data_IF_655989648157
#
_entry.id   IF_655989648157
#
_cell.length_a   1.000
_cell.length_b   1.000
_cell.length_c   1.000
_cell.angle_alpha   90.00
_cell.angle_beta   90.00
_cell.angle_gamma   90.00
#
_symmetry.space_group_name_H-M   'P 1'
#
loop_
_entity.id
_entity.type
_entity.pdbx_description
1 polymer ?
#
# COMPACT_ATOMS: atom_id res chain seq x y z
N UNK A 1 24.62 11.34 -4.84
CA UNK A 1 23.51 11.45 -5.57
C UNK A 1 22.34 10.90 -4.89
N UNK A 2 22.07 9.85 -5.17
CA UNK A 2 20.88 8.64 -4.94
C UNK A 2 20.79 8.80 -3.22
N UNK A 3 21.63 8.92 -2.85
CA UNK A 3 21.47 8.80 -1.23
C UNK A 3 20.90 9.71 -0.80
N UNK A 4 20.95 11.12 -1.59
CA UNK A 4 20.12 12.43 -0.76
C UNK A 4 18.46 12.32 -1.87
N UNK A 5 18.61 12.25 -2.76
CA UNK A 5 17.57 12.53 -3.52
C UNK A 5 16.14 11.49 -3.04
N UNK A 6 16.58 9.89 -3.01
CA UNK A 6 15.85 8.84 -2.82
C UNK A 6 14.97 9.44 -1.04
N UNK A 7 15.55 9.45 -0.05
CA UNK A 7 14.52 10.27 1.03
C UNK A 7 13.91 11.52 0.55
N UNK A 8 14.47 12.00 -0.05
CA UNK A 8 13.64 13.82 -0.63
C UNK A 8 12.40 13.14 -1.08
N UNK A 9 12.84 12.31 -2.46
CA UNK A 9 11.15 12.17 -2.91
C UNK A 9 10.29 11.11 -1.97
N UNK A 10 10.93 10.29 -1.40
CA UNK A 10 9.92 9.17 -0.52
C UNK A 10 9.53 10.11 0.44
N UNK A 11 9.64 10.77 1.51
CA UNK A 11 9.43 11.88 2.11
C UNK A 11 8.76 13.02 2.02
N UNK A 12 8.93 13.41 0.12
CA UNK A 12 7.59 14.35 -0.44
C UNK A 12 6.49 13.55 -0.41
N UNK A 13 6.77 11.99 -0.91
CA UNK A 13 5.90 11.27 -1.40
C UNK A 13 4.47 10.96 -0.20
N UNK A 14 5.53 10.73 1.31
CA UNK A 14 5.17 10.62 2.57
C UNK A 14 4.05 12.39 2.86
N UNK A 15 4.68 13.06 2.38
CA UNK A 15 3.94 14.52 2.59
C UNK A 15 2.81 14.78 1.69
N UNK A 16 2.65 14.55 0.56
CA UNK A 16 1.64 14.41 -0.35
C UNK A 16 0.37 13.46 0.04
N UNK A 17 0.94 12.26 1.01
CA UNK A 17 -0.15 10.79 1.22
C UNK A 17 -0.63 11.85 2.31
N UNK A 18 0.12 12.63 3.62
CA UNK A 18 -0.52 13.22 4.45
C UNK A 18 -1.67 14.22 3.70
N UNK A 19 -1.33 15.62 3.05
CA UNK A 19 -2.29 16.48 2.73
C UNK A 19 -3.83 15.64 1.53
N UNK A 20 -3.01 14.55 1.06
CA UNK A 20 -4.43 14.31 0.79
C UNK A 20 -5.38 13.40 2.03
N UNK A 21 -4.53 12.93 2.57
CA UNK A 21 -5.23 12.07 4.14
C UNK A 21 -6.45 13.34 4.57
N UNK A 22 -5.35 14.29 4.78
CA UNK A 22 -6.53 15.65 5.28
C UNK A 22 -7.37 16.37 4.94
N UNK A 23 -7.19 16.19 3.73
CA UNK A 23 -8.29 16.66 2.50
C UNK A 23 -9.79 15.81 2.69
N UNK A 24 -8.98 14.67 2.91
CA UNK A 24 -10.41 12.90 2.39
C UNK A 24 -11.21 13.70 4.03
N UNK A 25 -10.23 13.97 5.44
CA UNK A 25 -11.11 13.71 6.69
C UNK A 25 -11.85 15.10 6.84
N UNK A 26 -11.30 16.87 6.00
CA UNK A 26 -12.54 17.42 5.51
C UNK A 26 -13.41 17.61 4.78
N UNK A 27 -13.04 16.29 3.90
CA UNK A 27 -14.29 16.29 2.98
C UNK A 27 -15.57 15.23 3.99
N UNK A 28 -14.76 14.48 4.57
CA UNK A 28 -15.95 13.58 5.64
C UNK A 28 -16.34 14.47 6.81
N UNK A 29 -16.34 15.43 7.27
CA UNK A 29 -16.57 16.19 8.08
C UNK A 29 -17.90 17.23 7.56
N UNK A 30 -18.08 17.01 5.84
CA UNK A 30 -19.24 17.66 5.69
C UNK A 30 -20.71 16.70 5.56
N UNK A 31 -20.65 15.71 6.06
CA UNK A 31 -21.34 14.61 5.95
C UNK A 31 -22.18 15.32 7.45
N UNK A 32 -23.25 14.25 7.66
CA UNK A 32 -24.22 14.35 9.26
C UNK A 32 -23.28 14.57 10.14
N UNK A 33 -23.30 14.75 11.38
CA UNK A 33 -22.42 14.61 12.37
C UNK A 33 -23.03 13.03 13.01
N UNK A 34 -22.07 12.51 13.33
CA UNK A 34 -22.47 11.13 14.04
C UNK A 34 -21.53 11.22 15.73
N UNK A 35 -22.40 10.55 16.48
CA UNK A 35 -21.15 10.13 17.58
C UNK A 35 -20.90 9.26 17.32
N UNK A 36 -19.25 9.18 17.33
CA UNK A 36 -18.47 8.09 17.32
C UNK A 36 -17.73 7.91 18.49
N UNK A 37 -17.93 6.86 19.17
CA UNK A 37 -16.46 6.70 19.78
C UNK A 37 -14.93 6.40 19.50
N UNK A 38 -14.46 7.57 19.23
CA UNK A 38 -12.96 7.30 19.01
C UNK A 38 -12.53 6.29 19.82
N UNK A 39 -12.15 6.08 20.79
CA UNK A 39 -11.44 5.04 21.70
C UNK A 39 -11.65 3.99 21.49
N UNK A 40 -12.90 3.63 21.33
CA UNK A 40 -13.41 1.91 21.59
C UNK A 40 -13.48 2.10 19.94
N UNK A 41 -13.57 2.74 19.31
CA UNK A 41 -13.69 2.69 17.61
C UNK A 41 -12.32 2.19 17.27
N UNK A 42 -11.13 2.95 18.02
CA UNK A 42 -10.20 2.64 17.16
C UNK A 42 -9.52 1.42 17.98
N UNK A 43 -9.87 0.87 19.02
CA UNK A 43 -9.22 -0.46 19.67
C UNK A 43 -10.22 -1.95 18.78
N UNK A 44 -11.36 -0.74 18.79
CA UNK A 44 -11.77 -2.89 17.64
C UNK A 44 -11.05 -2.78 16.19
N UNK A 45 -10.21 -1.97 15.82
CA UNK A 45 -10.21 -1.76 14.40
C UNK A 45 -9.55 -2.83 13.87
N UNK A 46 -8.00 -3.47 14.89
CA UNK A 46 -7.23 -4.38 14.40
C UNK A 46 -8.17 -5.59 14.28
N UNK A 47 -9.10 -6.34 14.97
CA UNK A 47 -10.30 -7.41 15.18
C UNK A 47 -11.12 -6.89 13.51
N UNK A 48 -11.75 -5.47 13.16
CA UNK A 48 -12.85 -5.25 12.20
C UNK A 48 -11.82 -5.49 11.07
N UNK A 49 -10.50 -4.85 10.77
CA UNK A 49 -9.97 -5.01 9.85
C UNK A 49 -9.35 -6.27 9.33
N UNK A 50 -8.28 -7.45 10.25
CA UNK A 50 -7.96 -8.45 10.43
C UNK A 50 -8.81 -9.49 10.10
N UNK A 51 -9.90 -9.80 10.88
CA UNK A 51 -10.56 -10.41 10.83
C UNK A 51 -11.95 -10.67 9.92
N UNK A 52 -12.89 -9.49 10.74
CA UNK A 52 -13.91 -9.25 10.33
C UNK A 52 -14.57 -8.62 8.88
N UNK A 53 -13.68 -8.15 8.22
CA UNK A 53 -13.46 -7.81 7.31
C UNK A 53 -13.08 -9.10 6.02
N UNK A 54 -12.51 -9.42 6.30
CA UNK A 54 -11.65 -10.44 5.92
C UNK A 54 -12.54 -11.67 5.54
N UNK A 55 -13.21 -12.16 6.57
CA UNK A 55 -14.58 -13.12 6.18
C UNK A 55 -15.76 -12.39 5.37
N UNK A 56 -16.17 -11.49 5.34
CA UNK A 56 -16.82 -10.89 4.28
C UNK A 56 -16.47 -10.50 2.54
N UNK A 57 -14.90 -10.42 2.85
CA UNK A 57 -14.71 -10.33 1.15
C UNK A 57 -14.04 -11.21 0.94
N UNK A 58 -13.54 -12.50 1.55
CA UNK A 58 -13.75 -13.92 1.56
C UNK A 58 -14.53 -14.15 0.73
N UNK A 59 -15.96 -14.02 0.49
CA UNK A 59 -16.54 -14.15 -1.07
C UNK A 59 -16.15 -14.65 -2.14
N UNK A 60 -15.48 -13.83 -2.31
CA UNK A 60 -14.37 -13.66 -3.69
C UNK A 60 -12.40 -14.09 -3.74
N UNK A 61 -12.61 -14.88 -3.52
CA UNK A 61 -11.20 -15.50 -2.79
C UNK A 61 -9.78 -15.27 -3.50
N UNK A 62 -10.45 -15.72 -4.96
CA UNK A 62 -9.38 -14.78 -5.51
C UNK A 62 -8.97 -13.60 -5.48
N UNK A 63 -9.74 -12.47 -5.31
CA UNK A 63 -9.46 -11.02 -5.40
C UNK A 63 -9.07 -10.90 -3.40
N UNK A 64 -9.60 -11.90 -2.84
CA UNK A 64 -9.29 -11.96 -1.13
C UNK A 64 -7.49 -11.80 -1.26
N UNK A 65 -7.15 -12.81 -1.31
CA UNK A 65 -5.94 -13.29 -1.72
C UNK A 65 -4.90 -12.34 -2.43
N UNK A 66 -5.58 -11.74 -3.63
CA UNK A 66 -4.65 -10.76 -4.78
C UNK A 66 -4.75 -9.84 -3.75
N UNK A 67 -5.33 -9.11 -2.91
CA UNK A 67 -5.32 -8.09 -1.97
C UNK A 67 -4.59 -8.15 -1.38
N UNK A 68 -4.62 -9.27 -0.25
CA UNK A 68 -3.58 -9.43 0.73
C UNK A 68 -2.02 -9.44 0.45
N UNK A 69 -1.87 -9.82 -0.94
CA UNK A 69 -0.88 -9.65 -1.55
C UNK A 69 -0.44 -8.51 -2.13
N UNK A 70 -0.98 -7.49 -2.35
CA UNK A 70 -0.79 -6.30 -2.92
C UNK A 70 -0.69 -5.58 -1.89
N UNK A 71 -1.73 -5.32 -1.21
CA UNK A 71 -1.81 -4.44 -0.43
C UNK A 71 -1.00 -4.42 1.36
N UNK A 72 -1.05 -5.92 1.70
CA UNK A 72 0.47 -6.71 2.59
C UNK A 72 1.41 -6.07 2.23
N UNK A 73 1.74 -6.52 0.87
CA UNK A 73 3.00 -6.45 0.43
C UNK A 73 3.41 -4.64 0.20
N UNK A 74 2.27 -3.94 -0.01
CA UNK A 74 2.58 -2.57 -0.10
C UNK A 74 2.51 -2.19 1.26
N UNK A 75 2.11 -2.30 2.23
CA UNK A 75 2.05 -1.87 3.80
C UNK A 75 3.53 -1.90 4.65
N UNK A 76 4.22 -3.64 4.13
CA UNK A 76 5.46 -4.13 4.70
C UNK A 76 6.53 -3.13 3.88
N UNK A 77 6.30 -2.82 2.39
CA UNK A 77 7.32 -2.67 1.31
C UNK A 77 7.26 -0.82 2.11
N UNK A 78 6.77 -0.43 2.27
CA UNK A 78 6.28 1.16 2.59
C UNK A 78 7.31 1.20 3.66
N UNK A 79 6.78 0.34 4.76
CA UNK A 79 7.29 0.90 5.90
C UNK A 79 9.28 0.04 5.85
N UNK A 80 9.11 -0.87 5.10
CA UNK A 80 10.59 -1.02 4.69
C UNK A 80 11.51 -0.59 4.13
N UNK A 81 10.68 0.59 3.15
CA UNK A 81 11.67 1.83 2.36
C UNK A 81 12.01 3.45 3.20
N UNK A 82 10.64 3.37 4.09
CA UNK A 82 11.01 4.50 5.16
C UNK A 82 12.35 3.65 5.55
N UNK A 83 12.44 2.89 6.43
CA UNK A 83 13.43 2.48 7.22
C UNK A 83 14.82 2.44 6.13
N UNK A 84 14.82 1.70 5.31
CA UNK A 84 16.50 1.22 4.35
C UNK A 84 16.72 2.66 3.76
N UNK A 85 15.52 2.98 2.78
CA UNK A 85 16.14 4.09 1.82
C UNK A 85 15.46 5.69 2.49
N UNK A 86 15.00 5.99 3.40
CA UNK A 86 14.35 7.05 4.34
C UNK A 86 15.27 7.23 5.11
N UNK A 87 15.95 6.04 6.10
CA UNK A 87 16.61 6.77 7.30
C UNK A 87 17.72 6.42 7.30
N UNK A 88 18.38 5.42 5.62
CA UNK A 88 19.54 4.93 5.90
C UNK A 88 20.01 3.67 6.49
N UNK A 89 19.03 3.28 7.02
CA UNK A 89 19.36 1.67 8.03
C UNK A 89 19.29 0.67 6.74
N UNK A 90 20.50 0.07 6.53
CA UNK A 90 21.27 -0.78 5.30
C UNK A 90 22.14 -1.67 6.28
N UNK A 91 20.73 -2.96 6.14
CA UNK A 91 20.72 -3.84 6.72
C UNK A 91 20.63 -5.22 5.56
N UNK A 92 21.72 -6.42 5.44
CA UNK A 92 20.96 -7.24 4.40
C UNK A 92 19.41 -8.19 4.46
N UNK A 93 19.83 -7.78 5.64
CA UNK A 93 17.99 -8.75 5.92
C UNK A 93 16.88 -7.80 6.05
N UNK A 94 17.09 -6.31 6.13
CA UNK A 94 16.14 -5.61 5.65
C UNK A 94 16.77 -5.65 3.96
N UNK A 95 17.06 -5.64 3.72
CA UNK A 95 17.32 -5.51 2.11
C UNK A 95 16.57 -6.79 1.57
N UNK A 96 16.65 -7.85 1.88
CA UNK A 96 16.11 -9.38 1.56
C UNK A 96 14.19 -9.48 1.84
N UNK A 97 13.85 -8.65 3.08
CA UNK A 97 12.54 -8.33 3.49
C UNK A 97 11.81 -7.10 2.49
N UNK A 98 12.64 -6.49 2.07
CA UNK A 98 11.95 -5.02 0.96
C UNK A 98 11.98 -5.83 -0.32
N UNK A 99 13.34 -6.90 -0.58
CA UNK A 99 13.02 -7.47 -2.07
C UNK A 99 11.57 -8.66 -2.00
N UNK A 100 11.71 -9.09 -1.35
CA UNK A 100 10.57 -10.16 -0.89
C UNK A 100 9.07 -9.53 -0.75
N UNK A 101 8.82 -8.31 0.17
CA UNK A 101 7.56 -7.86 0.30
C UNK A 101 7.30 -7.23 -1.35
N UNK A 102 8.27 -6.39 -1.83
CA UNK A 102 7.95 -5.72 -3.55
C UNK A 102 7.84 -6.69 -4.11
N UNK A 103 8.39 -8.21 -4.29
CA UNK A 103 8.09 -8.91 -5.34
C UNK A 103 6.73 -9.68 -4.93
N UNK A 104 5.99 -10.01 -3.82
CA UNK A 104 4.51 -10.49 -2.85
C UNK A 104 3.97 -9.08 -3.71
N UNK A 105 4.04 -8.10 -3.48
CA UNK A 105 3.17 -6.63 -3.98
C UNK A 105 2.80 -6.75 -5.53
N UNK A 106 4.27 -7.24 -6.37
CA UNK A 106 4.40 -7.26 -7.57
C UNK A 106 3.41 -8.04 -8.41
N UNK A 107 3.92 -9.26 -8.07
CA UNK A 107 2.74 -10.42 -8.25
C UNK A 107 1.40 -9.85 -8.23
N UNK A 108 0.67 -9.69 -7.01
CA UNK A 108 -0.47 -8.95 -6.74
C UNK A 108 -0.73 -7.94 -7.42
N UNK A 109 -0.38 -7.30 -7.81
CA UNK A 109 -0.38 -6.07 -8.60
C UNK A 109 -0.73 -6.54 -10.12
N UNK A 110 0.57 -7.43 -10.65
CA UNK A 110 -0.32 -7.86 -11.94
C UNK A 110 -1.69 -8.70 -11.99
N UNK A 111 -1.85 -9.68 -10.78
CA UNK A 111 -3.00 -9.93 -10.81
C UNK A 111 -4.17 -9.09 -10.82
N UNK A 112 -4.07 -7.63 -9.98
CA UNK A 112 -5.22 -6.77 -9.70
C UNK A 112 -5.15 -6.10 -11.83
N UNK A 113 -4.02 -6.18 -12.41
CA UNK A 113 -3.74 -5.38 -13.62
C UNK A 113 -4.71 -5.95 -14.29
N UNK A 114 -4.56 -7.64 -14.17
CA UNK A 114 -5.11 -8.71 -15.35
C UNK A 114 -6.87 -8.34 -15.07
N UNK A 115 -7.19 -8.47 -13.64
CA UNK A 115 -8.78 -7.69 -13.63
C UNK A 115 -9.11 -7.10 -14.37
N UNK A 116 -8.06 -5.71 -14.62
CA UNK A 116 -8.93 -4.57 -14.65
C UNK A 116 -8.70 -4.48 -16.74
N UNK A 117 -8.22 -5.54 -17.00
CA UNK A 117 -8.19 -6.34 -18.60
C UNK A 117 -9.72 -6.23 -19.36
N UNK A 118 -10.55 -7.19 -18.37
CA UNK A 118 -11.90 -7.18 -18.15
C UNK A 118 -13.23 -6.89 -17.13
N UNK A 119 -12.70 -5.66 -16.89
CA UNK A 119 -13.43 -5.16 -15.56
C UNK A 119 -14.80 -6.29 -15.02
N UNK A 120 -15.15 -6.35 -13.68
CA UNK A 120 -16.56 -6.80 -13.73
C UNK A 120 -17.31 -5.41 -13.58
N UNK A 121 -18.51 -5.68 -13.84
CA UNK A 121 -19.52 -4.33 -13.50
C UNK A 121 -19.34 -3.67 -11.73
N UNK A 122 -18.85 -4.33 -11.01
CA UNK A 122 -18.81 -3.91 -9.71
C UNK A 122 -17.69 -3.26 -9.38
N UNK A 123 -16.52 -2.95 -10.21
CA UNK A 123 -15.03 -2.26 -10.30
C UNK A 123 -14.96 -1.10 -10.60
N UNK A 124 -15.03 -0.32 -9.84
CA UNK A 124 -14.73 1.51 -9.87
C UNK A 124 -13.69 1.47 -11.12
N UNK A 125 -14.26 2.00 -12.21
CA UNK A 125 -13.23 2.49 -13.23
C UNK A 125 -12.48 4.21 -13.00
N UNK A 126 -12.55 4.65 -14.37
CA UNK A 126 -12.63 5.92 -14.39
C UNK A 126 -10.94 6.13 -13.98
N UNK A 127 -10.29 7.45 -13.41
CA UNK A 127 -8.78 7.51 -12.92
C UNK A 127 -8.46 6.22 -12.20
N UNK A 128 -9.54 5.20 -11.71
CA UNK A 128 -8.90 4.00 -10.68
C UNK A 128 -8.17 3.01 -11.91
N UNK A 129 -8.30 3.13 -13.56
CA UNK A 129 -7.80 2.22 -13.97
C UNK A 129 -5.97 2.43 -14.10
N UNK A 130 -5.74 3.47 -13.28
CA UNK A 130 -4.30 3.26 -13.48
C UNK A 130 -3.74 2.97 -12.06
N UNK A 131 -4.69 2.31 -11.49
CA UNK A 131 -3.81 2.25 -9.90
C UNK A 131 -3.24 0.72 -9.77
N UNK A 132 -3.56 -0.38 -11.08
CA UNK A 132 -2.61 -0.94 -11.12
C UNK A 132 -1.07 -0.82 -11.75
N UNK A 133 -1.09 0.04 -12.06
CA UNK A 133 0.56 0.67 -12.96
C UNK A 133 1.45 1.66 -11.98
N UNK A 134 0.65 2.20 -11.49
CA UNK A 134 1.32 2.98 -9.60
C UNK A 134 1.94 1.52 -8.68
N UNK A 135 0.66 0.40 -9.20
CA UNK A 135 1.37 -0.32 -8.01
C UNK A 135 2.64 -1.23 -8.66
N UNK A 136 2.45 -1.61 -9.37
CA UNK A 136 3.79 -1.99 -10.62
C UNK A 136 4.63 -1.18 -10.61
N UNK A 137 4.54 0.22 -10.73
CA UNK A 137 5.99 1.02 -10.52
C UNK A 137 6.51 1.31 -9.50
N UNK A 138 5.59 1.50 -8.29
CA UNK A 138 6.39 1.07 -7.21
C UNK A 138 7.24 -0.19 -6.73
N UNK A 139 6.61 -0.99 -6.48
CA UNK A 139 7.07 -2.50 -6.47
C UNK A 139 8.13 -2.35 -7.71
N UNK A 140 8.37 -2.54 -8.58
CA UNK A 140 9.51 -2.73 -9.36
C UNK A 140 10.50 -1.83 -9.34
N UNK A 141 10.52 -0.65 -8.75
CA UNK A 141 11.19 0.79 -8.27
C UNK A 141 11.95 0.07 -7.27
N UNK A 142 11.18 0.33 -6.54
CA UNK A 142 11.94 -0.21 -4.68
C UNK A 142 12.55 -1.42 -5.00
N UNK A 143 11.84 -2.82 -5.87
CA UNK A 143 13.32 -3.70 -5.42
C UNK A 143 14.14 -3.71 -6.81
N UNK A 144 14.37 -2.48 -7.92
CA UNK A 144 15.48 -3.12 -8.24
C UNK A 144 16.68 -1.62 -7.56
N UNK A 145 15.61 -0.80 -6.73
CA UNK A 145 16.92 0.40 -5.67
C UNK A 145 17.10 -0.59 -4.74
N UNK A 146 16.66 -1.70 -4.18
CA UNK A 146 16.81 -2.54 -2.96
C UNK A 146 18.07 -3.41 -3.18
N UNK A 147 18.44 -3.81 -4.55
CA UNK A 147 19.56 -4.56 -5.18
C UNK A 147 20.66 -4.85 -4.31
N UNK A 148 21.35 -3.41 -4.74
CA UNK A 148 22.53 -2.90 -3.74
C UNK A 148 22.69 -3.13 -2.46
N UNK A 149 21.32 -2.89 -1.92
CA UNK A 149 21.79 -3.26 -0.31
C UNK A 149 21.49 -4.90 0.30
N UNK A 150 20.84 -5.61 -0.49
CA UNK A 150 21.35 -6.89 -0.23
C UNK A 150 22.46 -7.90 -0.41
N UNK A 151 22.66 -7.07 -1.37
CA UNK A 151 24.66 -7.68 -1.72
C UNK A 151 24.66 -8.37 -3.37
#
# INVERSE_FOLDING_TARGET
MLNIILPVLLFAALGLAVIGAVRRMHMWRRGRPARVDLLAGLLAMPRRYMVDLHHVVARDKYMANTHVATAGGFVLAALLAILVHGLGLHNRILGYALLVATALMFVGALFVFKRRLNPPARLSKGPWMRLPKSLLAFSLSFFILTLPVAG
#
